data_IF_870622980609
#
_entry.id   IF_870622980609
#
_cell.length_a   1.000
_cell.length_b   1.000
_cell.length_c   1.000
_cell.angle_alpha   90.00
_cell.angle_beta   90.00
_cell.angle_gamma   90.00
#
_symmetry.space_group_name_H-M   'P 1'
#
loop_
_entity.id
_entity.type
_entity.pdbx_description
1 polymer ?
#
# COMPACT_ATOMS: atom_id res chain seq x y z
N UNK A 1 1.64 10.71 -43.42
CA UNK A 1 1.41 9.66 -42.45
C UNK A 1 2.10 9.29 -41.18
N UNK A 2 2.22 9.90 -39.97
CA UNK A 2 2.68 9.89 -38.73
C UNK A 2 1.70 8.83 -38.41
N UNK A 3 1.98 7.81 -37.77
CA UNK A 3 0.89 7.04 -36.57
C UNK A 3 1.85 7.00 -35.42
N UNK A 4 1.25 8.16 -34.28
CA UNK A 4 1.28 8.83 -32.83
C UNK A 4 0.87 7.12 -32.10
N UNK A 5 1.61 6.71 -31.67
CA UNK A 5 1.58 5.70 -30.62
C UNK A 5 1.85 6.22 -28.68
N UNK A 6 0.60 6.39 -28.52
CA UNK A 6 0.54 6.50 -27.45
C UNK A 6 1.42 5.68 -26.25
N UNK A 7 2.50 6.18 -26.02
CA UNK A 7 3.37 5.19 -24.66
C UNK A 7 2.70 5.78 -23.12
N UNK A 8 1.66 5.18 -22.83
CA UNK A 8 1.84 4.97 -21.12
C UNK A 8 2.46 4.68 -20.38
N UNK A 9 3.26 5.83 -19.76
CA UNK A 9 4.68 5.56 -19.07
C UNK A 9 3.80 5.06 -17.40
N UNK A 10 3.93 3.88 -17.03
CA UNK A 10 4.67 2.97 -15.94
C UNK A 10 4.43 4.07 -15.00
N UNK A 11 4.04 3.63 -13.65
CA UNK A 11 4.23 4.34 -12.14
C UNK A 11 5.75 4.37 -12.30
N UNK A 12 6.18 5.96 -11.36
CA UNK A 12 7.67 5.80 -10.89
C UNK A 12 7.70 5.95 -9.67
N UNK A 13 9.01 5.87 -9.70
CA UNK A 13 9.99 5.58 -8.15
C UNK A 13 8.98 5.60 -6.98
N UNK A 14 7.86 6.23 -6.69
CA UNK A 14 7.59 6.35 -5.38
C UNK A 14 6.73 5.16 -5.17
N UNK A 15 6.77 4.13 -5.46
CA UNK A 15 6.41 2.93 -4.86
C UNK A 15 6.78 2.31 -3.83
N UNK A 16 8.05 3.09 -3.10
CA UNK A 16 9.12 2.07 -2.06
C UNK A 16 8.94 2.47 -0.80
N UNK A 17 8.36 3.52 -0.98
CA UNK A 17 7.46 4.73 0.96
C UNK A 17 6.23 3.99 0.78
N UNK A 18 5.22 2.94 0.10
CA UNK A 18 4.11 2.28 0.36
C UNK A 18 4.19 1.25 1.63
N UNK A 19 5.04 0.76 1.82
CA UNK A 19 5.41 -0.48 3.19
C UNK A 19 5.43 0.34 4.34
N UNK A 20 4.99 1.61 4.89
CA UNK A 20 5.45 2.41 5.92
C UNK A 20 3.80 3.21 6.61
N UNK A 21 3.43 3.21 5.14
CA UNK A 21 1.93 4.25 5.33
C UNK A 21 0.69 3.43 6.55
N UNK A 22 0.33 2.40 5.72
CA UNK A 22 -0.70 1.85 6.20
C UNK A 22 -0.33 1.01 7.54
N UNK A 23 0.66 0.88 8.01
CA UNK A 23 1.03 0.24 9.32
C UNK A 23 0.49 0.62 10.46
N UNK A 24 0.87 2.18 11.17
CA UNK A 24 0.12 2.80 11.83
C UNK A 24 -1.64 2.89 11.96
N UNK A 25 -2.44 2.97 10.96
CA UNK A 25 -3.43 3.01 10.75
C UNK A 25 -3.94 1.70 11.70
N UNK A 26 -3.43 0.61 11.23
CA UNK A 26 -3.55 -0.40 11.31
C UNK A 26 -3.64 -0.87 13.04
N UNK A 27 -2.73 -0.30 13.33
CA UNK A 27 -1.71 -0.43 15.01
C UNK A 27 -2.88 0.36 15.46
N UNK A 28 -2.80 1.24 15.22
CA UNK A 28 -3.61 2.64 15.88
C UNK A 28 -5.62 1.80 16.56
N UNK A 29 -6.11 1.43 15.10
CA UNK A 29 -7.45 0.90 15.53
C UNK A 29 -7.27 -0.31 16.48
N UNK A 30 -6.56 -1.41 16.28
CA UNK A 30 -6.30 -2.71 17.01
C UNK A 30 -6.50 -2.55 18.70
N UNK A 31 -5.91 -1.41 19.29
CA UNK A 31 -5.98 -1.01 20.26
C UNK A 31 -7.19 -0.95 20.66
N UNK A 32 -8.67 -0.16 20.15
CA UNK A 32 -9.77 -0.10 20.29
C UNK A 32 -10.61 -1.19 20.03
N UNK A 33 -10.77 -2.39 19.96
CA UNK A 33 -10.87 -3.65 19.79
C UNK A 33 -10.99 -4.90 20.25
N UNK A 34 -11.28 -4.92 21.78
CA UNK A 34 -11.23 -5.80 22.95
C UNK A 34 -11.76 -7.06 22.30
N UNK A 35 -10.75 -8.36 21.85
CA UNK A 35 -11.06 -9.65 21.53
C UNK A 35 -12.21 -10.14 22.66
N UNK A 36 -12.91 -10.55 22.67
CA UNK A 36 -13.77 -11.70 23.58
C UNK A 36 -13.11 -12.89 24.07
N UNK A 37 -12.98 -12.43 25.56
CA UNK A 37 -12.70 -13.65 26.48
C UNK A 37 -11.01 -13.49 27.07
N UNK A 38 -10.21 -13.04 28.62
CA UNK A 38 -9.88 -13.76 29.13
C UNK A 38 -9.54 -12.83 30.42
N UNK A 39 -10.58 -12.89 31.36
CA UNK A 39 -10.22 -12.34 32.46
C UNK A 39 -9.08 -12.18 33.51
N UNK A 40 -8.18 -11.51 33.82
CA UNK A 40 -7.42 -10.94 34.79
C UNK A 40 -7.56 -9.87 35.08
N UNK A 41 -7.77 -9.45 36.37
CA UNK A 41 -7.22 -8.85 37.66
C UNK A 41 -7.47 -6.95 37.33
N UNK A 42 -8.49 -6.63 37.91
CA UNK A 42 -8.42 -5.02 38.17
C UNK A 42 -6.90 -4.72 38.91
N UNK A 43 -6.51 -3.24 38.25
CA UNK A 43 -5.57 -2.55 38.52
C UNK A 43 -5.46 -1.39 38.24
N UNK A 44 -6.01 -0.54 39.35
CA UNK A 44 -6.29 1.07 38.39
C UNK A 44 -5.10 1.71 38.86
N UNK A 45 -4.76 2.18 37.64
CA UNK A 45 -3.50 3.01 37.41
C UNK A 45 -3.79 4.20 36.35
N UNK A 46 -3.58 5.37 36.86
CA UNK A 46 -3.62 6.81 36.93
C UNK A 46 -2.62 7.00 34.99
N UNK A 47 -3.34 7.34 33.88
CA UNK A 47 -2.54 8.19 33.15
C UNK A 47 -2.27 7.75 31.78
N UNK A 48 -2.37 8.42 30.92
CA UNK A 48 -2.18 8.54 29.29
C UNK A 48 -1.55 7.29 28.46
N UNK A 49 -2.14 6.62 27.79
CA UNK A 49 -1.48 5.79 27.21
C UNK A 49 -0.70 6.43 25.99
N UNK A 50 0.63 6.54 26.42
CA UNK A 50 1.82 6.58 25.58
C UNK A 50 2.00 5.19 24.94
N UNK A 51 2.30 4.94 23.61
CA UNK A 51 2.50 3.38 22.86
C UNK A 51 4.55 3.67 23.73
N UNK A 52 4.48 3.10 24.97
CA UNK A 52 5.69 2.36 25.12
C UNK A 52 5.96 1.34 24.87
N UNK A 53 6.88 0.73 23.90
CA UNK A 53 6.89 -0.85 23.76
C UNK A 53 7.97 -1.03 24.82
N UNK A 54 7.53 -1.72 26.25
CA UNK A 54 8.19 -2.07 27.37
C UNK A 54 9.35 -2.80 27.06
N UNK A 55 9.38 -3.66 25.92
CA UNK A 55 10.71 -4.42 25.35
C UNK A 55 11.86 -3.85 24.76
N UNK A 56 12.49 -3.96 25.93
CA UNK A 56 14.02 -3.32 24.88
C UNK A 56 14.21 -3.71 23.59
N UNK A 57 14.24 -2.66 22.75
CA UNK A 57 14.53 -2.73 21.36
C UNK A 57 15.62 -3.87 21.32
N UNK A 58 15.45 -4.38 20.06
CA UNK A 58 16.65 -5.49 19.77
C UNK A 58 17.86 -4.68 19.75
N UNK A 59 19.49 -4.67 19.69
CA UNK A 59 19.99 -3.76 19.18
C UNK A 59 20.24 -3.23 17.95
N UNK A 60 20.14 -4.07 17.08
CA UNK A 60 20.17 -4.04 15.41
C UNK A 60 19.18 -3.18 15.05
N UNK A 61 17.58 -2.55 16.01
CA UNK A 61 16.94 -1.60 16.13
C UNK A 61 17.27 -0.40 16.65
N UNK A 62 17.91 -0.02 17.95
CA UNK A 62 18.45 0.90 18.39
C UNK A 62 19.52 1.36 17.60
N UNK A 63 21.01 0.71 17.19
CA UNK A 63 21.42 1.30 16.30
C UNK A 63 20.90 1.47 14.80
N UNK A 64 19.99 1.07 14.07
CA UNK A 64 19.44 1.69 12.63
C UNK A 64 18.47 2.53 12.91
N UNK A 65 17.37 3.19 13.78
CA UNK A 65 16.60 3.78 14.20
C UNK A 65 17.22 5.44 13.63
N UNK A 66 18.55 5.80 14.39
CA UNK A 66 18.56 7.50 14.24
C UNK A 66 19.26 7.59 12.55
N UNK A 67 19.75 6.53 11.71
CA UNK A 67 19.91 6.27 10.65
C UNK A 67 18.23 6.82 9.67
N UNK A 68 17.57 5.74 10.05
CA UNK A 68 16.45 5.92 9.14
C UNK A 68 15.88 7.39 9.29
N UNK A 69 15.55 7.41 10.67
CA UNK A 69 14.94 9.21 10.93
C UNK A 69 15.59 10.11 9.94
N UNK A 70 17.27 10.08 9.83
CA UNK A 70 17.88 11.03 9.04
C UNK A 70 17.34 10.91 7.91
N UNK A 71 17.54 9.74 7.38
CA UNK A 71 16.66 9.57 5.83
C UNK A 71 15.34 9.85 5.61
N UNK A 72 14.53 9.84 6.20
CA UNK A 72 13.15 10.60 6.34
C UNK A 72 13.32 11.92 6.57
N UNK A 73 13.87 12.31 7.78
CA UNK A 73 14.38 14.34 7.59
C UNK A 73 14.90 14.06 5.94
N UNK A 74 15.50 13.78 5.98
CA UNK A 74 16.55 14.52 4.31
C UNK A 74 15.44 14.07 3.32
N UNK A 75 14.91 13.29 3.02
CA UNK A 75 13.59 13.35 2.18
C UNK A 75 12.43 14.51 1.84
N UNK A 76 12.18 14.53 3.48
CA UNK A 76 11.09 15.21 3.42
C UNK A 76 11.29 16.96 3.56
N UNK A 77 12.75 17.33 4.05
CA UNK A 77 13.34 18.56 4.03
C UNK A 77 13.70 18.78 2.59
N UNK A 78 13.57 17.59 1.82
CA UNK A 78 14.34 17.99 -0.15
C UNK A 78 13.05 18.03 -0.62
N UNK A 79 11.86 17.91 -0.16
CA UNK A 79 10.53 18.20 -0.82
C UNK A 79 10.58 19.18 -0.49
N UNK A 80 10.22 19.72 0.49
CA UNK A 80 9.96 21.52 1.48
C UNK A 80 11.14 22.21 0.91
N UNK A 81 11.98 22.49 0.21
CA UNK A 81 12.89 23.12 0.16
C UNK A 81 12.85 23.66 -1.60
N UNK A 82 12.53 22.17 -2.17
CA UNK A 82 12.16 22.15 -3.61
C UNK A 82 11.30 22.33 -4.77
N UNK A 83 10.10 21.36 -3.61
CA UNK A 83 8.80 21.50 -4.54
C UNK A 83 8.03 21.75 -3.72
N UNK A 84 7.26 21.79 -2.57
CA UNK A 84 6.51 22.29 -1.93
C UNK A 84 6.14 23.97 -1.96
N UNK A 85 4.70 23.89 -2.64
CA UNK A 85 3.99 22.95 -1.67
C UNK A 85 3.18 22.39 -3.20
N UNK A 86 3.68 22.05 -4.35
CA UNK A 86 3.88 21.07 -5.58
C UNK A 86 3.70 19.80 -4.79
N UNK A 87 2.97 19.30 -6.09
CA UNK A 87 2.93 17.24 -5.35
C UNK A 87 3.78 16.48 -5.39
N UNK A 88 4.77 16.81 -5.74
CA UNK A 88 5.80 15.94 -6.00
C UNK A 88 7.52 16.42 -5.88
N UNK A 89 8.22 16.33 -5.54
CA UNK A 89 10.03 16.63 -6.27
C UNK A 89 10.17 15.83 -7.38
N UNK A 90 10.63 16.57 -8.10
CA UNK A 90 11.77 15.76 -9.47
C UNK A 90 13.36 15.72 -8.54
N UNK A 91 13.48 14.46 -7.88
CA UNK A 91 15.00 14.57 -7.45
C UNK A 91 16.38 14.79 -7.95
N UNK A 92 16.45 14.53 -9.62
CA UNK A 92 17.32 14.80 -10.30
C UNK A 92 17.63 16.28 -10.81
N UNK A 93 16.24 17.23 -11.10
CA UNK A 93 16.57 18.39 -11.29
C UNK A 93 16.17 19.49 -10.30
N UNK A 94 15.83 19.02 -8.98
CA UNK A 94 15.42 19.64 -8.15
C UNK A 94 14.24 20.76 -8.05
N UNK A 95 13.25 19.98 -8.95
CA UNK A 95 12.10 20.93 -9.28
C UNK A 95 10.74 19.65 -8.76
N UNK A 96 9.36 20.74 -8.27
CA UNK A 96 8.65 20.57 -7.95
C UNK A 96 7.54 20.50 -9.17
N UNK A 97 6.54 19.20 -9.10
CA UNK A 97 5.38 19.43 -10.37
C UNK A 97 4.26 18.84 -9.27
N UNK A 98 3.40 19.43 -10.03
CA UNK A 98 1.89 19.02 -9.68
C UNK A 98 1.40 17.91 -11.06
N UNK A 99 0.91 16.89 -9.95
CA UNK A 99 0.55 15.41 -10.93
C UNK A 99 -0.78 14.55 -10.13
N UNK A 100 -1.28 15.09 -9.52
CA UNK A 100 -2.62 14.77 -8.75
C UNK A 100 -3.06 16.21 -8.47
N UNK A 101 -3.05 17.12 -8.98
CA UNK A 101 -4.08 18.05 -9.09
C UNK A 101 -3.51 19.54 -7.79
N UNK A 102 -2.49 19.71 -7.46
CA UNK A 102 -1.37 20.62 -6.82
C UNK A 102 -1.82 20.83 -5.43
N UNK A 103 -2.44 19.91 -4.48
CA UNK A 103 -2.87 20.22 -3.16
C UNK A 103 -1.77 19.67 -2.40
N UNK A 104 -0.48 19.64 -2.58
CA UNK A 104 0.22 18.82 -1.96
C UNK A 104 0.21 17.34 -1.51
N UNK A 105 0.01 16.56 -2.48
CA UNK A 105 0.13 15.35 -2.03
C UNK A 105 1.10 14.18 -1.43
N UNK A 106 2.07 14.51 -1.69
CA UNK A 106 3.70 14.15 -1.22
C UNK A 106 3.46 14.44 0.81
N UNK A 107 3.01 16.01 0.82
CA UNK A 107 2.90 16.55 2.08
C UNK A 107 1.65 15.71 2.76
N UNK A 108 0.95 15.69 2.40
CA UNK A 108 -0.68 14.56 2.87
C UNK A 108 0.15 13.40 3.29
N UNK A 109 0.78 12.94 2.43
CA UNK A 109 1.13 11.24 2.50
C UNK A 109 2.30 11.45 3.29
N UNK A 110 2.59 12.09 3.66
CA UNK A 110 3.98 12.18 4.57
C UNK A 110 3.56 12.49 6.06
N UNK A 111 2.53 13.10 6.27
CA UNK A 111 2.29 13.28 7.78
C UNK A 111 2.45 12.15 8.95
N UNK A 112 1.67 10.91 8.53
CA UNK A 112 2.00 9.84 9.77
C UNK A 112 3.40 9.38 9.75
N UNK A 113 3.91 9.28 8.71
CA UNK A 113 5.33 8.91 8.87
C UNK A 113 5.92 10.11 9.91
N UNK A 114 5.89 11.39 9.46
CA UNK A 114 6.49 12.65 10.57
C UNK A 114 6.11 12.19 11.64
N UNK A 115 5.18 12.13 11.96
CA UNK A 115 4.42 11.52 13.29
C UNK A 115 5.24 10.52 14.42
N UNK A 116 5.39 9.12 13.33
CA UNK A 116 5.72 8.24 13.83
C UNK A 116 7.39 8.23 13.86
N UNK A 117 7.76 9.09 13.01
CA UNK A 117 9.21 9.22 13.01
C UNK A 117 9.99 10.06 14.11
N UNK A 118 9.03 10.93 14.84
CA UNK A 118 8.90 11.94 15.92
C UNK A 118 9.35 13.25 15.44
N UNK A 119 8.94 13.87 14.47
CA UNK A 119 8.95 15.14 13.76
C UNK A 119 7.88 15.85 13.89
N UNK A 120 7.35 15.95 15.26
CA UNK A 120 5.88 16.22 15.96
C UNK A 120 5.65 17.63 15.79
N UNK A 121 6.51 18.90 15.36
CA UNK A 121 7.03 20.02 14.74
C UNK A 121 6.49 20.10 14.01
N UNK A 122 7.04 19.98 13.48
CA UNK A 122 7.17 19.36 11.85
C UNK A 122 5.57 19.03 11.08
N UNK A 123 4.96 17.94 11.47
CA UNK A 123 3.43 17.28 11.59
C UNK A 123 2.87 18.31 11.85
N UNK A 124 2.66 19.34 12.74
CA UNK A 124 1.49 19.96 13.21
C UNK A 124 1.58 21.02 12.65
N UNK A 125 2.95 22.04 12.30
CA UNK A 125 2.86 22.75 11.12
C UNK A 125 2.17 21.98 10.04
N UNK A 126 2.45 21.27 9.41
CA UNK A 126 2.19 20.89 8.16
C UNK A 126 0.79 20.50 7.92
N UNK A 127 0.29 19.64 8.90
CA UNK A 127 -0.87 19.27 9.16
C UNK A 127 -2.01 20.74 9.40
N UNK A 128 -1.67 21.78 9.84
CA UNK A 128 -2.30 23.12 10.22
C UNK A 128 -2.55 23.58 8.19
N UNK A 129 -1.46 23.38 7.67
CA UNK A 129 -1.02 24.27 6.51
C UNK A 129 -2.12 23.37 5.64
N UNK A 130 -2.09 21.98 5.61
CA UNK A 130 -3.42 21.09 5.15
C UNK A 130 -4.62 21.67 5.19
N UNK A 131 -4.95 21.78 6.45
CA UNK A 131 -6.10 21.89 6.73
C UNK A 131 -6.70 23.56 6.54
N UNK A 132 -5.57 24.46 6.29
CA UNK A 132 -5.49 25.88 6.09
C UNK A 132 -5.59 25.71 4.54
N UNK A 133 -5.29 25.10 3.48
CA UNK A 133 -4.55 25.58 2.61
C UNK A 133 -5.39 24.30 0.89
N UNK A 134 -5.73 23.04 1.74
CA UNK A 134 -6.41 21.94 0.82
C UNK A 134 -7.68 21.85 0.83
N UNK A 135 -8.13 22.29 -0.77
CA UNK A 135 -9.40 21.62 -1.06
C UNK A 135 -9.58 20.74 -2.20
N UNK A 136 -10.73 19.58 -1.97
CA UNK A 136 -10.65 18.94 -3.33
C UNK A 136 -11.59 19.26 -4.05
N UNK A 137 -12.03 20.20 -3.62
CA UNK A 137 -13.33 21.19 -5.25
C UNK A 137 -12.08 21.63 -6.34
N UNK A 138 -11.67 20.75 -6.77
CA UNK A 138 -10.52 21.60 -8.06
C UNK A 138 -11.37 20.52 -9.29
N UNK A 139 -11.08 21.19 -10.65
CA UNK A 139 -11.41 20.79 -12.04
C UNK A 139 -10.25 19.83 -12.48
N UNK A 140 -10.29 18.07 -11.92
CA UNK A 140 -8.92 18.01 -11.85
C UNK A 140 -9.46 16.43 -12.46
N UNK A 141 -9.40 15.11 -13.15
CA UNK A 141 -9.21 14.14 -13.19
C UNK A 141 -8.06 13.26 -12.53
N UNK A 142 -8.72 12.43 -11.50
CA UNK A 142 -7.39 12.28 -10.43
C UNK A 142 -7.60 10.18 -10.18
N UNK A 143 -6.74 9.64 -10.39
CA UNK A 143 -6.82 8.25 -9.97
C UNK A 143 -7.71 7.95 -8.99
N UNK A 144 -8.70 6.88 -8.56
CA UNK A 144 -9.68 6.70 -7.66
C UNK A 144 -8.44 6.04 -6.45
N UNK A 145 -7.85 4.88 -7.20
CA UNK A 145 -6.71 4.10 -6.13
C UNK A 145 -5.77 4.94 -5.22
N UNK A 146 -4.95 5.55 -6.45
CA UNK A 146 -3.91 6.59 -5.51
C UNK A 146 -4.47 7.72 -4.59
N UNK A 147 -5.69 8.29 -4.98
CA UNK A 147 -6.59 9.26 -4.20
C UNK A 147 -6.63 8.60 -2.91
N UNK A 148 -7.25 7.30 -2.63
CA UNK A 148 -7.66 6.92 -1.26
C UNK A 148 -6.71 6.61 -1.02
N UNK A 149 -5.17 5.69 -0.94
CA UNK A 149 -4.48 5.10 -0.42
C UNK A 149 -3.40 6.42 0.02
N UNK A 150 -3.64 7.52 -0.52
CA UNK A 150 -2.03 8.54 -0.26
C UNK A 150 -2.89 9.43 0.60
N UNK A 151 -3.79 10.30 -0.20
CA UNK A 151 -4.72 12.03 0.30
C UNK A 151 -5.71 11.09 1.24
N UNK A 152 -6.75 10.46 0.89
CA UNK A 152 -7.71 10.22 2.12
C UNK A 152 -6.69 8.87 3.51
N UNK A 153 -6.08 8.28 2.84
CA UNK A 153 -4.89 7.39 3.95
C UNK A 153 -4.26 8.30 4.86
N UNK A 154 -3.40 9.09 3.60
CA UNK A 154 -2.90 10.65 4.71
C UNK A 154 -3.79 10.99 5.85
N UNK A 155 -5.21 11.53 5.48
CA UNK A 155 -5.68 12.62 5.92
C UNK A 155 -6.09 11.51 7.65
N UNK A 156 -6.61 10.72 6.99
CA UNK A 156 -7.33 9.66 8.18
C UNK A 156 -6.14 9.45 9.50
N UNK A 157 -4.67 9.20 8.99
CA UNK A 157 -3.85 8.68 9.92
C UNK A 157 -3.31 9.93 10.65
N UNK A 158 -3.56 10.85 9.78
CA UNK A 158 -2.94 12.01 10.76
C UNK A 158 -3.44 12.31 11.51
N UNK A 159 -5.21 12.50 11.38
CA UNK A 159 -6.93 12.69 12.06
C UNK A 159 -6.05 11.68 13.73
N UNK A 160 -5.69 10.62 13.20
CA UNK A 160 -5.15 8.97 14.38
C UNK A 160 -4.40 9.79 15.08
N UNK A 161 -3.01 9.95 14.91
CA UNK A 161 -1.90 10.68 15.22
C UNK A 161 -2.08 11.88 16.55
N UNK A 162 -3.36 12.44 16.29
CA UNK A 162 -3.96 13.34 17.04
C UNK A 162 -4.50 13.12 18.17
N UNK A 163 -5.47 12.15 17.80
CA UNK A 163 -6.51 10.99 18.60
C UNK A 163 -6.57 10.33 19.60
N UNK A 164 -5.42 9.76 18.89
CA UNK A 164 -4.61 8.81 20.17
C UNK A 164 -3.56 9.33 20.84
N UNK A 165 -3.14 10.78 20.50
CA UNK A 165 -1.84 11.43 21.30
C UNK A 165 -1.35 11.30 20.74
N UNK A 166 -0.57 10.18 19.90
CA UNK A 166 1.13 10.09 19.19
C UNK A 166 1.35 11.43 19.58
N UNK A 167 0.58 12.38 19.05
CA UNK A 167 1.20 13.80 18.70
C UNK A 167 0.38 14.81 19.70
N UNK A 168 0.82 15.18 20.39
CA UNK A 168 0.41 16.24 21.39
C UNK A 168 -0.31 17.42 20.70
N UNK A 169 -1.30 17.83 21.04
CA UNK A 169 -1.93 19.62 20.34
C UNK A 169 -1.38 20.09 21.53
N UNK A 170 -0.53 21.44 20.64
CA UNK A 170 -0.19 22.16 21.32
C UNK A 170 -0.73 23.43 20.37
N UNK A 171 -1.51 24.19 21.04
CA UNK A 171 -2.48 25.62 21.07
C UNK A 171 -1.98 26.64 20.37
N UNK A 172 -0.37 26.67 20.23
CA UNK A 172 0.45 27.59 19.71
C UNK A 172 0.86 27.81 18.45
N UNK A 173 1.18 26.19 18.12
CA UNK A 173 1.42 25.16 16.42
C UNK A 173 0.16 24.81 16.09
N UNK A 174 0.11 23.86 16.49
CA UNK A 174 -1.67 23.84 16.04
C UNK A 174 -3.22 23.14 16.99
N UNK A 175 -3.76 23.85 17.08
CA UNK A 175 -4.92 24.19 18.01
C UNK A 175 -5.93 22.99 17.11
N UNK A 176 -5.69 21.77 16.69
CA UNK A 176 -6.37 20.57 16.01
C UNK A 176 -7.97 20.57 16.55
N UNK A 177 -8.71 20.41 15.43
CA UNK A 177 -10.31 21.03 16.08
C UNK A 177 -10.84 19.86 14.90
N UNK A 178 -10.32 18.60 14.25
CA UNK A 178 -10.65 17.74 13.41
C UNK A 178 -11.10 17.90 11.69
N UNK A 179 -10.28 19.31 11.64
CA UNK A 179 -9.59 19.89 10.27
C UNK A 179 -9.44 18.75 8.96
N UNK A 180 -8.77 17.69 9.44
CA UNK A 180 -8.22 16.75 9.16
C UNK A 180 -9.51 16.15 8.03
N UNK A 181 -10.16 15.59 9.00
CA UNK A 181 -11.36 14.06 9.15
C UNK A 181 -12.59 14.97 8.25
N UNK A 182 -12.74 16.50 8.49
CA UNK A 182 -13.31 17.35 7.47
C UNK A 182 -12.74 16.48 5.63
N UNK A 183 -11.75 17.10 5.54
CA UNK A 183 -11.25 17.10 4.43
C UNK A 183 -11.14 15.96 3.92
N UNK A 184 -11.31 14.40 5.05
CA UNK A 184 -11.11 13.26 4.47
C UNK A 184 -13.14 12.62 4.41
N UNK A 185 -13.72 13.23 4.72
CA UNK A 185 -15.26 13.22 4.57
C UNK A 185 -15.67 13.62 2.89
N UNK A 186 -15.36 15.03 2.95
CA UNK A 186 -15.08 15.69 1.72
C UNK A 186 -14.58 14.83 0.65
N UNK A 187 -13.53 14.41 0.24
CA UNK A 187 -13.07 13.48 -0.60
C UNK A 187 -13.56 11.78 -0.89
N UNK A 188 -14.07 11.21 0.36
CA UNK A 188 -14.63 9.98 0.91
C UNK A 188 -16.25 10.30 -0.26
N UNK A 189 -16.72 11.33 0.02
CA UNK A 189 -17.73 11.27 -0.92
C UNK A 189 -17.83 11.29 -1.65
N UNK A 190 -16.66 12.47 -2.56
CA UNK A 190 -16.03 12.32 -3.97
C UNK A 190 -15.71 11.47 -4.36
N UNK A 191 -15.30 10.52 -3.96
CA UNK A 191 -14.95 8.98 -4.49
C UNK A 191 -16.33 8.16 -4.22
N UNK A 192 -16.93 8.30 -3.64
CA UNK A 192 -18.17 7.27 -3.21
C UNK A 192 -18.98 6.91 -4.56
N UNK A 193 -19.37 8.01 -5.44
CA UNK A 193 -19.99 7.64 -6.37
C UNK A 193 -19.18 6.62 -7.71
N UNK A 194 -17.89 6.79 -7.34
CA UNK A 194 -16.99 5.81 -8.72
C UNK A 194 -17.75 4.16 -8.33
N UNK A 195 -18.14 3.53 -7.00
CA UNK A 195 -18.39 2.43 -6.66
C UNK A 195 -20.03 2.06 -7.32
N UNK A 196 -20.48 2.89 -7.65
CA UNK A 196 -22.08 2.68 -8.76
C UNK A 196 -22.15 2.03 -9.87
N UNK A 197 -21.09 0.88 -9.75
CA UNK A 197 -21.17 0.02 -10.80
C UNK A 197 -21.89 -1.08 -10.89
N UNK A 198 -22.37 -2.35 -11.78
CA UNK A 198 -23.19 -3.05 -11.52
C UNK A 198 -21.87 -4.69 -10.91
N UNK A 199 -21.11 -4.67 -10.56
CA UNK A 199 -20.33 -5.30 -9.73
C UNK A 199 -20.00 -4.85 -8.37
N UNK A 200 -20.11 -3.09 -8.49
CA UNK A 200 -19.71 -2.44 -7.02
C UNK A 200 -18.05 -1.97 -7.76
N UNK A 201 -17.18 -3.14 -8.08
CA UNK A 201 -16.04 -2.59 -8.66
C UNK A 201 -15.86 -1.06 -9.38
N UNK A 202 -14.94 -0.39 -8.66
CA UNK A 202 -15.18 1.19 -9.19
C UNK A 202 -14.32 1.51 -10.44
N UNK A 203 -14.79 2.49 -10.87
CA UNK A 203 -13.72 3.33 -11.85
C UNK A 203 -12.79 3.30 -11.38
N UNK A 204 -11.73 3.50 -12.26
CA UNK A 204 -10.33 4.36 -12.27
C UNK A 204 -10.07 5.39 -11.99
N UNK A 205 -10.82 6.15 -12.36
CA UNK A 205 -10.69 8.10 -12.49
C UNK A 205 -11.72 8.54 -12.17
N UNK A 206 -11.68 9.91 -11.55
CA UNK A 206 -12.93 10.79 -11.39
C UNK A 206 -12.10 11.97 -11.57
N UNK A 207 -13.47 13.14 -12.01
CA UNK A 207 -13.12 14.47 -11.81
C UNK A 207 -13.45 14.92 -10.33
N UNK A 208 -12.80 15.39 -9.38
CA UNK A 208 -12.98 15.63 -8.63
C UNK A 208 -13.72 16.72 -8.08
N UNK A 209 -14.10 17.66 -9.08
CA UNK A 209 -15.51 18.50 -8.97
C UNK A 209 -16.07 18.31 -10.23
N UNK A 210 -16.19 17.04 -10.98
CA UNK A 210 -17.89 17.24 -11.80
C UNK A 210 -17.98 15.79 -11.47
N UNK A 211 -17.14 14.83 -10.96
CA UNK A 211 -17.75 13.82 -10.89
C UNK A 211 -17.51 12.71 -12.12
N UNK A 212 -17.58 11.91 -12.18
CA UNK A 212 -17.57 10.82 -13.44
C UNK A 212 -17.06 11.12 -14.32
N UNK A 213 -16.85 10.97 -15.33
CA UNK A 213 -16.44 11.05 -16.82
C UNK A 213 -17.41 10.19 -17.61
N UNK A 214 -18.67 10.17 -18.61
CA UNK A 214 -19.34 9.33 -19.20
C UNK A 214 -18.31 8.47 -20.04
N UNK A 215 -17.22 8.68 -20.58
CA UNK A 215 -16.26 8.29 -21.29
C UNK A 215 -15.40 7.52 -20.47
N UNK A 216 -15.33 7.47 -19.37
CA UNK A 216 -14.04 6.76 -18.61
C UNK A 216 -14.02 5.00 -18.94
N UNK A 217 -13.18 4.69 -18.87
CA UNK A 217 -13.25 2.86 -19.62
C UNK A 217 -13.67 2.60 -18.02
N UNK A 218 -14.13 1.07 -18.62
CA UNK A 218 -14.94 0.33 -17.77
C UNK A 218 -13.57 -0.86 -17.41
N UNK A 219 -12.54 -0.94 -17.88
CA UNK A 219 -11.73 -1.76 -17.38
C UNK A 219 -10.77 -1.16 -16.29
N UNK A 220 -10.46 -1.46 -15.01
CA UNK A 220 -9.28 -1.25 -14.06
C UNK A 220 -8.75 -2.69 -13.87
N UNK A 221 -7.69 -2.52 -13.14
CA UNK A 221 -6.61 -3.54 -12.44
C UNK A 221 -7.24 -3.67 -11.38
N UNK A 222 -6.99 -4.86 -10.82
CA UNK A 222 -7.19 -5.51 -9.96
C UNK A 222 -6.86 -5.01 -8.24
N UNK A 223 -5.83 -4.27 -8.84
CA UNK A 223 -5.21 -3.58 -7.23
C UNK A 223 -6.02 -1.86 -7.39
N UNK A 224 -6.41 -1.80 -8.68
CA UNK A 224 -7.37 -0.53 -8.64
C UNK A 224 -8.59 -0.59 -8.18
N UNK A 225 -9.16 -1.96 -8.39
CA UNK A 225 -10.38 -1.90 -8.30
C UNK A 225 -10.80 -2.61 -6.77
N UNK A 226 -9.57 -3.21 -6.02
CA UNK A 226 -10.06 -4.14 -4.86
C UNK A 226 -8.89 -3.26 -3.56
N UNK A 227 -8.65 -2.19 -3.51
CA UNK A 227 -7.64 -1.47 -2.43
C UNK A 227 -8.42 -0.51 -2.26
N UNK A 228 -9.26 -0.34 -1.05
CA UNK A 228 -9.84 0.35 -0.61
C UNK A 228 -10.78 0.12 0.86
N UNK A 229 -10.83 -1.23 1.14
CA UNK A 229 -11.08 -1.99 2.50
C UNK A 229 -10.69 -0.95 4.12
N UNK A 230 -9.26 -0.84 3.91
CA UNK A 230 -8.69 -0.07 5.10
C UNK A 230 -8.83 1.27 5.66
N UNK A 231 -8.85 2.14 3.94
CA UNK A 231 -9.39 4.01 4.55
C UNK A 231 -10.97 3.61 4.60
N UNK A 232 -11.44 3.16 3.86
CA UNK A 232 -13.20 3.37 3.58
C UNK A 232 -13.76 2.33 5.03
N UNK A 233 -12.94 1.72 5.13
CA UNK A 233 -13.76 1.10 6.92
C UNK A 233 -13.29 2.03 7.87
N UNK A 234 -12.20 2.73 8.24
CA UNK A 234 -11.51 3.85 8.82
C UNK A 234 -12.53 5.48 8.95
N UNK A 235 -12.68 5.08 7.33
CA UNK A 235 -13.92 6.60 7.50
C UNK A 235 -15.06 6.00 8.07
N UNK A 236 -15.61 4.88 7.24
CA UNK A 236 -17.06 4.65 8.13
C UNK A 236 -16.87 4.76 9.61
N UNK A 237 -15.81 4.27 10.25
CA UNK A 237 -15.89 3.78 12.19
C UNK A 237 -15.90 5.06 12.84
N UNK A 238 -15.41 6.46 11.54
CA UNK A 238 -15.16 7.52 12.51
C UNK A 238 -16.31 8.42 12.17
N UNK A 239 -16.91 8.33 11.14
CA UNK A 239 -17.83 9.07 10.66
C UNK A 239 -18.85 8.93 11.19
N UNK A 240 -19.34 6.96 11.41
CA UNK A 240 -20.68 5.98 11.44
C UNK A 240 -21.51 5.74 10.36
N UNK A 241 -21.00 6.45 9.21
CA UNK A 241 -21.81 6.14 7.70
C UNK A 241 -21.07 5.12 7.32
N UNK A 242 -21.69 4.30 7.42
CA UNK A 242 -21.57 2.67 6.70
C UNK A 242 -21.27 3.09 5.31
N UNK A 243 -22.27 3.57 4.50
CA UNK A 243 -21.90 3.70 2.94
C UNK A 243 -20.35 3.32 2.50
N UNK A 244 -19.75 3.55 3.07
CA UNK A 244 -17.60 3.75 2.59
C UNK A 244 -17.32 2.43 2.56
N UNK A 245 -17.52 1.82 4.00
CA UNK A 245 -17.24 0.68 4.36
C UNK A 245 -17.95 -0.48 2.89
N UNK A 246 -19.27 -0.48 3.30
CA UNK A 246 -19.90 -1.06 2.70
C UNK A 246 -19.66 -1.15 0.68
N UNK A 247 -19.69 -0.20 0.19
CA UNK A 247 -18.37 -0.01 -1.28
C UNK A 247 -17.39 -0.60 -1.10
N UNK A 248 -15.89 -0.68 -0.05
CA UNK A 248 -15.21 -1.14 -0.67
C UNK A 248 -15.45 -2.89 -0.70
N UNK A 249 -16.34 -3.31 0.54
CA UNK A 249 -16.59 -4.48 0.72
C UNK A 249 -17.39 -5.17 -0.31
N UNK A 250 -17.90 -4.42 -1.28
CA UNK A 250 -18.57 -5.21 -2.41
C UNK A 250 -17.81 -5.28 -3.40
N UNK A 251 -16.85 -4.07 -3.55
CA UNK A 251 -15.68 -4.35 -5.00
C UNK A 251 -14.80 -5.29 -4.52
N UNK A 252 -14.72 -5.89 -2.94
CA UNK A 252 -13.44 -6.50 -2.59
C UNK A 252 -13.89 -7.78 -2.77
N UNK A 253 -15.20 -8.24 -2.41
CA UNK A 253 -16.12 -9.24 -2.53
C UNK A 253 -16.15 -9.80 -4.02
N UNK A 254 -16.58 -9.05 -4.74
CA UNK A 254 -16.73 -9.21 -6.14
C UNK A 254 -15.70 -9.42 -6.90
N UNK A 255 -13.90 -8.66 -6.73
CA UNK A 255 -13.10 -9.15 -7.25
C UNK A 255 -12.88 -10.46 -6.99
N UNK A 256 -12.79 -10.82 -5.54
CA UNK A 256 -12.81 -12.27 -4.93
C UNK A 256 -13.47 -13.34 -5.42
N UNK A 257 -14.96 -12.85 -5.85
CA UNK A 257 -15.85 -13.86 -6.38
C UNK A 257 -15.13 -14.00 -8.25
N UNK A 258 -14.93 -13.42 -8.60
CA UNK A 258 -14.64 -13.62 -10.10
C UNK A 258 -13.22 -14.58 -10.16
N UNK A 259 -12.74 -14.80 -9.09
CA UNK A 259 -11.34 -15.89 -9.53
C UNK A 259 -12.09 -17.40 -10.53
N UNK A 260 -10.26 -17.56 -10.74
CA UNK A 260 -10.66 -18.55 -11.81
C UNK A 260 -11.22 -19.98 -10.74
N UNK A 261 -12.26 -20.55 -11.55
CA UNK A 261 -12.68 -21.74 -10.37
C UNK A 261 -11.65 -22.99 -10.36
N UNK A 262 -10.62 -23.01 -11.36
CA UNK A 262 -9.87 -23.93 -11.81
C UNK A 262 -8.41 -23.81 -10.85
N UNK A 263 -7.92 -22.64 -10.57
CA UNK A 263 -6.86 -22.01 -9.44
C UNK A 263 -7.19 -21.17 -8.76
N UNK A 264 -8.27 -21.24 -8.33
CA UNK A 264 -8.67 -19.79 -7.87
C UNK A 264 -7.69 -18.09 -7.53
N UNK A 265 -6.97 -18.43 -9.02
CA UNK A 265 -6.09 -16.49 -9.21
C UNK A 265 -6.80 -15.69 -9.53
N UNK A 266 -6.81 -14.83 -9.40
CA UNK A 266 -7.22 -13.61 -10.45
C UNK A 266 -6.28 -13.08 -11.33
N UNK A 267 -6.60 -12.14 -12.33
CA UNK A 267 -6.38 -11.36 -12.88
C UNK A 267 -5.96 -9.99 -12.98
N UNK A 268 -4.87 -9.76 -14.10
CA UNK A 268 -4.61 -8.03 -13.76
C UNK A 268 -5.38 -7.20 -14.09
N UNK A 269 -6.43 -7.71 -14.99
CA UNK A 269 -7.48 -6.42 -15.67
C UNK A 269 -8.53 -6.94 -15.82
N UNK A 270 -9.73 -6.54 -15.19
CA UNK A 270 -11.54 -6.81 -14.83
C UNK A 270 -12.06 -5.26 -15.55
N UNK A 271 -13.38 -5.97 -16.21
CA UNK A 271 -14.31 -5.18 -17.16
C UNK A 271 -15.57 -4.73 -15.70
N UNK A 272 -15.58 -3.81 -14.89
CA UNK A 272 -16.46 -3.39 -14.14
C UNK A 272 -17.72 -3.70 -13.88
N UNK A 273 -18.20 -3.62 -15.12
CA UNK A 273 -19.51 -3.65 -15.11
C UNK A 273 -20.23 -5.09 -15.50
N UNK A 274 -19.29 -6.17 -16.00
CA UNK A 274 -19.70 -7.40 -16.29
C UNK A 274 -18.79 -8.39 -15.41
N UNK A 275 -18.14 -7.84 -14.96
CA UNK A 275 -16.86 -8.61 -13.55
C UNK A 275 -15.92 -9.55 -14.78
N UNK A 276 -16.25 -9.53 -16.06
CA UNK A 276 -15.30 -10.51 -16.69
C UNK A 276 -13.91 -9.89 -16.86
N UNK A 277 -12.91 -11.10 -16.76
CA UNK A 277 -11.50 -10.53 -16.87
C UNK A 277 -11.08 -10.38 -18.48
N UNK A 278 -10.44 -8.97 -18.43
CA UNK A 278 -9.97 -8.42 -19.67
C UNK A 278 -8.51 -9.21 -19.93
N UNK A 279 -7.51 -9.46 -19.00
CA UNK A 279 -6.23 -10.02 -19.09
C UNK A 279 -6.17 -11.15 -17.85
N UNK A 280 -5.55 -12.00 -18.24
CA UNK A 280 -5.42 -13.62 -17.53
C UNK A 280 -4.10 -14.04 -17.12
N UNK A 281 -3.50 -12.91 -16.86
CA UNK A 281 -2.10 -12.92 -16.16
C UNK A 281 -2.30 -12.66 -14.31
N UNK A 282 -1.73 -13.46 -13.92
CA UNK A 282 -1.48 -13.43 -12.46
C UNK A 282 -0.16 -12.95 -11.78
N UNK A 283 -0.13 -12.31 -10.68
CA UNK A 283 1.58 -12.41 -10.34
C UNK A 283 0.65 -11.91 -8.90
N UNK A 284 1.93 -11.41 -8.04
CA UNK A 284 1.56 -10.70 -6.39
C UNK A 284 2.27 -9.61 -6.90
N UNK A 285 2.75 -8.72 -8.26
CA UNK A 285 2.90 -7.56 -8.55
C UNK A 285 1.98 -6.55 -8.91
N UNK A 286 3.05 -5.33 -9.53
CA UNK A 286 2.30 -4.47 -10.19
C UNK A 286 0.44 -4.99 -10.34
N UNK A 287 -0.20 -4.06 -10.22
CA UNK A 287 -1.46 -4.28 -11.11
C UNK A 287 -2.67 -4.75 -10.48
N UNK A 288 -1.51 -5.66 -9.56
CA UNK A 288 -2.55 -7.14 -8.38
C UNK A 288 -2.29 -6.47 -6.84
N UNK A 289 -1.02 -6.08 -6.49
CA UNK A 289 -0.26 -5.75 -5.24
C UNK A 289 -1.48 -5.62 -4.15
N UNK A 290 -1.87 -4.78 -4.12
CA UNK A 290 -2.29 -4.02 -2.85
C UNK A 290 -3.85 -4.45 -2.73
N UNK A 291 -4.51 -4.76 -3.48
CA UNK A 291 -5.75 -5.74 -3.24
C UNK A 291 -5.35 -7.22 -2.62
N UNK A 292 -4.29 -8.13 -2.55
CA UNK A 292 -4.25 -8.91 -2.09
C UNK A 292 -3.75 -8.82 -0.60
N UNK A 293 -2.87 -7.38 -0.33
CA UNK A 293 -2.63 -7.15 0.79
C UNK A 293 -3.60 -6.79 1.61
N UNK A 294 -4.49 -6.24 0.88
CA UNK A 294 -5.62 -5.71 1.64
C UNK A 294 -6.78 -6.53 2.52
N UNK A 295 -6.61 -7.55 1.98
CA UNK A 295 -7.28 -8.74 2.97
C UNK A 295 -6.56 -8.66 4.73
N UNK A 296 -5.37 -8.89 4.55
CA UNK A 296 -4.91 -9.04 5.87
C UNK A 296 -4.96 -8.13 6.52
N UNK A 297 -4.66 -6.79 6.01
CA UNK A 297 -4.40 -5.75 6.68
C UNK A 297 -6.37 -5.42 7.44
N UNK A 298 -7.06 -5.32 6.21
CA UNK A 298 -8.59 -5.24 6.67
C UNK A 298 -8.71 -6.06 7.50
N UNK A 299 -8.77 -7.65 7.78
CA UNK A 299 -8.74 -8.29 9.00
C UNK A 299 -7.90 -7.90 9.92
N UNK A 300 -6.85 -7.48 10.19
CA UNK A 300 -5.92 -6.60 11.12
C UNK A 300 -6.84 -6.14 11.81
N UNK A 301 -7.50 -4.60 11.34
CA UNK A 301 -8.14 -3.76 11.69
C UNK A 301 -9.37 -3.55 12.20
N UNK A 302 -10.14 -4.75 11.48
CA UNK A 302 -11.62 -4.86 11.74
C UNK A 302 -12.21 -6.25 12.29
N UNK A 303 -10.95 -7.12 12.84
CA UNK A 303 -11.52 -8.74 13.03
C UNK A 303 -12.05 -9.06 12.35
N UNK A 304 -12.90 -8.65 10.71
CA UNK A 304 -13.45 -9.82 9.93
C UNK A 304 -12.97 -10.87 9.39
N UNK A 305 -13.60 -12.47 9.59
CA UNK A 305 -12.65 -13.46 9.68
C UNK A 305 -13.07 -13.51 8.15
N UNK A 306 -14.05 -13.14 7.44
CA UNK A 306 -14.15 -12.97 5.83
C UNK A 306 -12.87 -12.50 5.18
N UNK A 307 -12.32 -11.68 5.92
CA UNK A 307 -11.05 -10.81 5.08
C UNK A 307 -9.70 -11.84 5.40
N UNK A 308 -9.81 -12.99 6.26
CA UNK A 308 -8.68 -13.82 6.40
C UNK A 308 -8.99 -14.81 6.01
N UNK A 309 -10.06 -15.39 5.88
CA UNK A 309 -10.51 -16.60 4.91
C UNK A 309 -9.95 -16.26 3.47
N UNK A 310 -10.19 -14.76 3.10
CA UNK A 310 -9.72 -14.76 1.67
C UNK A 310 -7.98 -14.49 1.48
N UNK A 311 -7.70 -14.00 2.03
CA UNK A 311 -6.01 -14.28 2.62
C UNK A 311 -5.36 -15.89 2.44
N UNK A 312 -5.91 -16.25 3.60
CA UNK A 312 -5.19 -17.77 3.30
C UNK A 312 -5.42 -18.48 1.73
N UNK A 313 -6.86 -18.25 1.76
CA UNK A 313 -7.08 -18.64 0.12
C UNK A 313 -5.96 -18.13 -0.66
N UNK A 314 -5.89 -16.79 -0.63
CA UNK A 314 -4.75 -16.62 -1.47
C UNK A 314 -3.59 -17.11 -1.39
N UNK A 315 -2.99 -16.89 -0.27
CA UNK A 315 -1.61 -17.51 0.03
C UNK A 315 -1.36 -19.22 -0.56
N UNK A 316 -2.37 -19.59 -0.20
CA UNK A 316 -2.19 -21.03 -0.88
C UNK A 316 -2.33 -20.94 -1.88
N UNK A 317 -3.12 -20.71 -3.07
CA UNK A 317 -3.73 -20.20 -4.30
C UNK A 317 -1.95 -20.01 -5.22
N UNK A 318 -1.31 -18.99 -4.71
CA UNK A 318 0.17 -17.97 -4.77
C UNK A 318 1.17 -19.25 -4.52
N UNK A 319 1.12 -19.77 -3.45
CA UNK A 319 1.99 -21.05 -2.90
C UNK A 319 1.81 -22.27 -4.00
N UNK A 320 0.78 -21.93 -4.82
CA UNK A 320 0.88 -23.71 -4.91
C UNK A 320 0.77 -23.26 -6.64
N UNK A 321 0.64 -22.17 -7.58
CA UNK A 321 0.84 -22.07 -8.72
C UNK A 321 1.95 -21.12 -8.94
N UNK A 322 2.34 -19.70 -8.30
CA UNK A 322 3.40 -18.86 -8.68
C UNK A 322 4.61 -18.82 -7.78
N UNK A 323 4.54 -19.64 -6.65
CA UNK A 323 5.53 -19.55 -6.06
C UNK A 323 6.54 -21.07 -6.74
N UNK A 324 7.91 -20.17 -7.54
CA UNK A 324 9.24 -21.00 -7.33
C UNK A 324 10.11 -20.95 -7.02
N UNK A 325 10.92 -21.96 -6.20
CA UNK A 325 12.03 -21.71 -5.94
C UNK A 325 12.50 -20.48 -4.93
N UNK A 326 11.26 -20.48 -4.14
CA UNK A 326 11.56 -18.80 -3.23
C UNK A 326 11.18 -17.80 -4.56
N UNK A 327 11.07 -17.69 -5.40
CA UNK A 327 10.57 -16.45 -6.74
C UNK A 327 9.34 -16.76 -6.69
N UNK A 328 8.02 -15.79 -7.23
CA UNK A 328 6.84 -15.46 -8.00
C UNK A 328 7.11 -14.83 -8.84
N UNK A 329 6.15 -15.87 -9.66
CA UNK A 329 6.25 -16.15 -11.38
C UNK A 329 5.07 -15.43 -12.00
N UNK A 330 5.08 -14.71 -12.89
CA UNK A 330 3.34 -14.46 -13.56
C UNK A 330 2.88 -15.73 -14.48
N UNK A 331 1.66 -15.92 -14.00
CA UNK A 331 1.07 -17.37 -14.46
C UNK A 331 -0.22 -16.58 -15.52
N UNK A 332 -0.73 -17.88 -16.04
CA UNK A 332 -2.22 -17.67 -16.93
C UNK A 332 -2.81 -18.22 -15.31
N UNK A 333 -3.65 -16.68 -14.98
CA UNK A 333 -4.87 -17.56 -14.28
C UNK A 333 -5.67 -18.60 -14.14
N UNK A 334 -5.82 -19.35 -15.33
CA UNK A 334 -6.87 -20.04 -15.88
C UNK A 334 -6.59 -21.73 -15.22
N UNK A 335 -5.51 -21.39 -16.17
CA UNK A 335 -4.78 -22.88 -15.92
C UNK A 335 -3.36 -22.95 -15.17
N UNK A 336 -2.98 -21.96 -14.59
CA UNK A 336 -1.65 -21.98 -13.75
C UNK A 336 -0.37 -22.55 -14.42
N UNK A 337 -0.28 -22.25 -15.39
CA UNK A 337 0.47 -22.41 -16.38
C UNK A 337 1.47 -20.51 -16.46
N UNK A 338 2.95 -21.38 -15.91
CA UNK A 338 4.29 -19.87 -15.95
C UNK A 338 3.81 -19.23 -17.41
N UNK A 339 4.14 -17.72 -17.43
CA UNK A 339 3.60 -16.99 -18.79
C UNK A 339 5.05 -15.89 -18.40
N UNK A 340 5.80 -15.53 -17.59
CA UNK A 340 7.11 -15.35 -17.47
C UNK A 340 7.78 -15.51 -16.26
N UNK A 341 8.96 -15.29 -16.43
CA UNK A 341 9.82 -15.46 -14.87
C UNK A 341 10.27 -14.42 -14.59
N UNK A 342 10.08 -13.07 -14.87
CA UNK A 342 9.80 -12.01 -14.69
C UNK A 342 9.61 -11.54 -13.38
N UNK A 343 10.00 -10.94 -12.48
CA UNK A 343 9.52 -10.70 -10.89
C UNK A 343 9.87 -8.83 -10.81
N UNK A 344 8.35 -8.35 -10.36
CA UNK A 344 9.16 -7.00 -10.55
C UNK A 344 9.59 -6.83 -8.83
N UNK A 345 9.92 -5.66 -8.68
CA UNK A 345 10.69 -4.95 -7.29
C UNK A 345 9.24 -4.83 -6.62
N UNK A 346 7.76 -4.20 -6.85
CA UNK A 346 6.69 -4.43 -6.55
C UNK A 346 6.40 -5.75 -5.40
N UNK A 347 6.66 -6.88 -6.11
CA UNK A 347 6.51 -8.03 -5.60
C UNK A 347 7.00 -8.61 -3.93
N UNK A 348 8.17 -7.14 -3.74
CA UNK A 348 8.63 -7.47 -2.45
C UNK A 348 8.12 -6.75 -1.08
N UNK A 349 6.76 -6.67 -1.74
CA UNK A 349 5.46 -6.45 -0.52
C UNK A 349 5.41 -7.85 0.46
N UNK A 350 5.03 -8.68 -0.56
CA UNK A 350 5.04 -10.13 -0.16
C UNK A 350 5.17 -10.62 0.83
N UNK A 351 6.27 -10.66 1.27
CA UNK A 351 7.08 -11.29 2.26
C UNK A 351 6.17 -10.55 3.62
N UNK A 352 6.08 -9.44 3.97
CA UNK A 352 5.34 -8.57 4.95
C UNK A 352 3.99 -9.23 5.09
N UNK A 353 3.40 -9.45 4.27
CA UNK A 353 1.64 -9.83 4.10
C UNK A 353 2.06 -11.57 5.02
N UNK A 354 3.21 -11.85 4.45
CA UNK A 354 2.92 -13.58 5.18
C UNK A 354 3.60 -13.78 6.45
N UNK A 355 4.24 -12.74 7.06
CA UNK A 355 4.44 -12.36 8.28
C UNK A 355 3.55 -12.15 9.05
N UNK A 356 2.63 -11.11 8.73
CA UNK A 356 1.07 -10.70 9.34
C UNK A 356 -0.31 -11.71 9.23
N UNK A 357 0.17 -12.66 8.72
CA UNK A 357 -0.39 -13.86 8.11
C UNK A 357 0.50 -14.68 9.40
N UNK A 358 1.65 -14.77 9.84
CA UNK A 358 2.50 -16.55 10.58
C UNK A 358 2.80 -17.22 9.23
N UNK A 359 2.78 -16.69 8.28
CA UNK A 359 3.59 -17.85 7.06
C UNK A 359 4.95 -17.46 7.24
N UNK A 360 5.77 -17.58 8.65
CA UNK A 360 7.21 -17.11 8.38
C UNK A 360 8.19 -18.06 7.81
N UNK A 361 8.00 -19.31 7.41
CA UNK A 361 8.43 -19.90 6.28
C UNK A 361 9.09 -19.62 4.70
N UNK A 362 7.63 -19.28 4.37
CA UNK A 362 6.92 -18.58 3.47
C UNK A 362 7.66 -16.93 2.96
N UNK A 363 7.99 -16.37 3.80
CA UNK A 363 7.86 -15.07 3.86
C UNK A 363 9.68 -15.13 3.92
N UNK A 364 10.19 -15.98 5.00
CA UNK A 364 11.83 -15.91 4.76
C UNK A 364 12.38 -16.58 3.30
N UNK A 365 11.41 -17.19 2.61
CA UNK A 365 12.11 -18.06 1.43
C UNK A 365 11.89 -17.09 0.24
N UNK A 366 10.41 -16.45 0.27
CA UNK A 366 10.39 -15.03 -0.90
C UNK A 366 11.26 -14.14 -0.47
N UNK A 367 11.55 -13.82 0.69
CA UNK A 367 12.54 -12.51 1.15
C UNK A 367 14.33 -12.74 0.72
N UNK A 368 14.61 -13.98 0.94
CA UNK A 368 16.11 -14.03 0.62
C UNK A 368 16.43 -14.17 -0.78
N UNK A 369 16.03 -14.54 -1.89
CA UNK A 369 16.39 -14.00 -2.99
C UNK A 369 16.48 -12.29 -3.18
N UNK A 370 15.21 -11.52 -2.68
CA UNK A 370 15.17 -10.30 -3.10
C UNK A 370 16.48 -9.58 -2.39
N UNK A 371 16.52 -9.57 -0.93
CA UNK A 371 17.52 -9.21 -0.28
C UNK A 371 19.13 -9.74 -1.14
N UNK A 372 19.19 -10.62 -1.03
CA UNK A 372 20.29 -11.15 -2.22
C UNK A 372 20.79 -10.44 -3.47
N UNK A 373 19.80 -10.01 -4.22
CA UNK A 373 19.67 -9.50 -5.47
C UNK A 373 19.97 -7.61 -4.91
N UNK A 374 19.05 -6.97 -4.15
CA UNK A 374 19.62 -5.96 -3.39
C UNK A 374 21.07 -5.93 -3.12
N UNK A 375 21.76 -6.78 -2.02
CA UNK A 375 22.91 -6.76 -1.72
C UNK A 375 23.88 -6.86 -2.61
N UNK A 376 23.70 -7.60 -3.99
CA UNK A 376 24.63 -7.42 -4.75
C UNK A 376 24.59 -6.31 -5.91
N UNK A 377 23.49 -5.60 -5.99
CA UNK A 377 23.17 -4.39 -6.88
C UNK A 377 23.50 -3.55 -6.26
N UNK A 378 23.43 -3.44 -4.73
CA UNK A 378 23.20 -1.88 -3.71
C UNK A 378 21.72 -1.26 -4.24
N UNK A 379 20.80 -2.13 -4.93
CA UNK A 379 19.72 -1.46 -5.00
C UNK A 379 18.75 -2.68 -5.95
N UNK A 380 17.39 -2.48 -5.67
CA UNK A 380 16.56 -3.57 -6.69
C UNK A 380 15.90 -2.90 -7.30
N UNK A 381 16.57 -3.47 -8.93
CA UNK A 381 15.60 -2.96 -10.15
C UNK A 381 14.50 -3.36 -10.36
N UNK A 382 13.84 -2.15 -10.99
CA UNK A 382 11.92 -2.15 -11.00
C UNK A 382 11.39 -3.71 -11.63
N UNK A 383 12.38 -4.50 -12.11
CA UNK A 383 12.09 -5.73 -12.82
C UNK A 383 13.02 -6.58 -13.15
N UNK A 384 13.49 -7.66 -12.58
CA UNK A 384 14.63 -9.05 -12.78
C UNK A 384 13.61 -9.90 -13.26
N UNK A 385 14.66 -10.36 -14.38
CA UNK A 385 14.41 -12.10 -15.12
C UNK A 385 15.45 -12.64 -14.26
N UNK A 386 14.61 -14.09 -14.13
CA UNK A 386 15.50 -15.38 -13.24
C UNK A 386 15.24 -16.80 -14.13
N UNK A 387 16.18 -17.61 -14.26
CA UNK A 387 16.31 -18.69 -14.78
C UNK A 387 16.07 -20.07 -14.08
N UNK A 388 15.18 -20.87 -14.10
CA UNK A 388 15.50 -21.88 -13.31
C UNK A 388 16.58 -22.85 -13.95
N UNK A 389 17.43 -23.26 -13.28
CA UNK A 389 18.45 -24.78 -13.44
C UNK A 389 20.09 -23.82 -13.35
N UNK A 390 20.09 -22.91 -13.35
CA UNK A 390 21.31 -22.39 -13.21
C UNK A 390 22.17 -22.28 -11.23
N UNK A 391 22.93 -22.76 -10.83
CA UNK A 391 23.43 -22.79 -9.76
C UNK A 391 23.79 -21.22 -9.35
N UNK A 392 23.17 -20.35 -8.43
CA UNK A 392 24.08 -19.73 -7.53
C UNK A 392 25.65 -20.29 -6.70
N UNK A 393 26.51 -19.41 -7.31
CA UNK A 393 27.97 -19.64 -6.88
C UNK A 393 27.93 -19.86 -4.91
N UNK A 394 28.05 -20.84 -4.13
CA UNK A 394 27.63 -20.85 -2.83
C UNK A 394 28.79 -20.02 -2.56
N UNK A 395 28.26 -18.84 -1.79
CA UNK A 395 28.63 -17.57 -0.67
C UNK A 395 28.97 -18.82 0.43
N UNK A 396 29.86 -19.06 1.05
CA UNK A 396 30.18 -20.04 2.05
C UNK A 396 29.62 -18.95 3.51
N UNK A 397 28.72 -19.92 3.97
CA UNK A 397 28.47 -19.76 5.22
C UNK A 397 26.93 -19.48 5.83
N UNK A 398 26.27 -20.06 5.46
CA UNK A 398 25.29 -20.64 6.19
C UNK A 398 24.65 -22.28 6.21
N UNK A 399 25.05 -23.03 7.01
CA UNK A 399 25.30 -24.79 7.30
C UNK A 399 23.71 -25.28 7.02
N UNK A 400 22.22 -24.80 7.48
CA UNK A 400 21.37 -25.13 7.08
C UNK A 400 20.29 -25.41 5.85
N UNK A 401 20.72 -24.82 4.92
CA UNK A 401 19.91 -24.66 3.36
C UNK A 401 20.84 -25.69 2.57
N UNK A 402 20.54 -26.99 3.19
CA UNK A 402 21.14 -27.98 1.93
C UNK A 402 19.96 -28.48 0.72
N UNK A 403 18.90 -27.71 0.86
CA UNK A 403 17.43 -28.44 -0.08
C UNK A 403 17.11 -27.00 -0.57
N UNK A 404 17.83 -25.82 -0.54
CA UNK A 404 16.89 -25.01 -1.26
C UNK A 404 17.83 -25.54 -2.60
N UNK A 405 16.78 -25.36 -3.93
CA UNK A 405 17.16 -25.38 -5.06
C UNK A 405 17.89 -24.71 -6.10
N UNK A 406 18.91 -26.09 -7.09
CA UNK A 406 19.83 -25.47 -7.54
C UNK A 406 19.58 -24.41 -9.00
N UNK A 407 18.94 -23.40 -8.50
CA UNK A 407 18.18 -22.24 -9.53
C UNK A 407 18.15 -21.29 -9.85
N UNK A 408 19.66 -20.44 -9.20
CA UNK A 408 19.64 -19.03 -9.41
C UNK A 408 20.77 -18.65 -10.32
N UNK A 409 20.83 -18.25 -11.43
CA UNK A 409 21.55 -17.13 -12.39
C UNK A 409 20.77 -15.54 -12.44
N UNK A 410 20.95 -14.60 -12.11
CA UNK A 410 20.34 -13.51 -12.46
C UNK A 410 20.89 -13.12 -13.13
N UNK A 411 20.43 -12.84 -14.60
CA UNK A 411 21.35 -11.88 -15.38
C UNK A 411 21.11 -10.60 -15.22
N UNK A 412 21.64 -9.83 -15.46
CA UNK A 412 21.41 -8.12 -15.30
C UNK A 412 20.69 -8.08 -17.22
N UNK A 413 19.41 -7.51 -16.76
CA UNK A 413 18.80 -7.15 -17.40
C UNK A 413 19.57 -5.59 -17.85
N UNK A 414 19.93 -5.31 -19.20
CA UNK A 414 20.38 -3.64 -19.61
C UNK A 414 19.07 -2.90 -19.35
N UNK A 415 19.88 -2.07 -18.31
CA UNK A 415 19.38 -0.98 -18.19
C UNK A 415 18.82 0.06 -19.53
N UNK A 416 17.88 0.04 -20.08
CA UNK A 416 16.62 0.56 -20.93
C UNK A 416 16.50 1.32 -20.06
N UNK A 417 17.75 2.63 -20.12
CA UNK A 417 17.50 4.18 -19.72
C UNK A 417 16.45 4.83 -20.89
N UNK A 418 14.94 5.14 -19.85
CA UNK A 418 14.10 6.28 -20.56
C UNK A 418 14.85 7.49 -20.09
#
# INVERSE_FOLDING_TARGET
MRSGGDGKKGPGPAACIFLLVALPLVTAMCVRGGGPGGGVGEDEGEGGGAWRSTDALHPIEAEMRPYVREMIGHAFNSYIKYAFPKDELRPVNGAGKNTMGGYGWTLIDALDTLAVAGFHTEFRRYARWVEENVSFDIDISVSVFETTIRALGGLLAAHFMYEEGVVEIVASEHNYTGGLMRLAVDLGNRLLPCFNTSTGIPYGAVNLRHGLDPTETTITSTADGGTFLVEMTALSGLTGDERYERAARRASEALFAARSPQTGLMGTRIDIMTGRWHLFDSSVGGSMDSAIEYFIKSHVMSGDTGDWERFERTVRDVNRYLRKCGMLTTVDMRSGRPFSSAQQSLASFFPGNLILGGHLAEATESNWPIHSIFKHFGALPEEFLWEVGVPMAATRSVPSMRNLCTCFTARPMILRTL
#
